data_IF_951674351190
#
_entry.id   IF_951674351190
#
_cell.length_a   1.000
_cell.length_b   1.000
_cell.length_c   1.000
_cell.angle_alpha   90.00
_cell.angle_beta   90.00
_cell.angle_gamma   90.00
#
_symmetry.space_group_name_H-M   'P 1'
#
loop_
_entity.id
_entity.type
_entity.pdbx_description
1 polymer ?
#
# COMPACT_ATOMS: atom_id res chain seq x y z
N UNK A 1 -35.62 -14.09 -3.02
CA UNK A 1 -34.47 -15.29 -2.78
C UNK A 1 -32.68 -14.31 -2.82
N UNK A 2 -32.71 -13.29 -2.26
CA UNK A 2 -31.87 -12.08 -2.78
C UNK A 2 -30.75 -11.69 -1.30
N UNK A 3 -31.00 -12.46 -0.46
CA UNK A 3 -30.19 -12.14 0.95
C UNK A 3 -29.19 -13.06 0.88
N UNK A 4 -29.31 -14.62 0.17
CA UNK A 4 -28.29 -15.27 -0.11
C UNK A 4 -27.45 -14.62 -0.94
N UNK A 5 -27.67 -14.18 -2.46
CA UNK A 5 -26.93 -13.99 -3.31
C UNK A 5 -25.89 -12.66 -3.02
N UNK A 6 -25.97 -11.74 -1.92
CA UNK A 6 -25.92 -10.93 -0.97
C UNK A 6 -24.55 -11.12 -0.37
N UNK A 7 -25.15 -12.01 0.51
CA UNK A 7 -23.60 -12.55 1.97
C UNK A 7 -22.44 -13.21 0.96
N UNK A 8 -22.99 -14.45 -0.39
CA UNK A 8 -21.88 -15.10 -1.24
C UNK A 8 -21.18 -13.82 -1.58
N UNK A 9 -21.64 -12.68 -2.35
CA UNK A 9 -21.13 -11.15 -2.80
C UNK A 9 -20.04 -10.89 -1.51
N UNK A 10 -20.42 -10.92 -0.74
CA UNK A 10 -19.87 -10.17 0.19
C UNK A 10 -18.73 -10.98 0.82
N UNK A 11 -18.81 -12.22 0.98
CA UNK A 11 -17.77 -12.88 0.97
C UNK A 11 -16.19 -13.23 -0.06
N UNK A 12 -16.90 -13.12 -1.11
CA UNK A 12 -15.75 -12.91 -1.77
C UNK A 12 -15.53 -11.84 -1.74
N UNK A 13 -16.00 -10.78 -1.93
CA UNK A 13 -15.33 -9.52 -1.51
C UNK A 13 -14.18 -9.21 -0.38
N UNK A 14 -14.54 -9.56 0.87
CA UNK A 14 -13.91 -10.06 1.81
C UNK A 14 -12.49 -10.98 1.60
N UNK A 15 -12.63 -11.78 1.41
CA UNK A 15 -11.69 -12.79 1.00
C UNK A 15 -10.95 -12.25 -0.22
N UNK A 16 -11.41 -11.24 -1.22
CA UNK A 16 -10.46 -10.85 -2.28
C UNK A 16 -9.19 -9.31 -1.44
N UNK A 17 -9.84 -8.95 -0.59
CA UNK A 17 -9.15 -8.23 0.57
C UNK A 17 -8.55 -8.77 1.54
N UNK A 18 -8.69 -10.09 2.08
CA UNK A 18 -7.56 -10.58 2.68
C UNK A 18 -6.41 -11.44 1.97
N UNK A 19 -6.25 -11.51 0.59
CA UNK A 19 -5.44 -12.09 0.08
C UNK A 19 -4.81 -10.68 -0.51
N UNK A 20 -5.31 -9.52 -0.82
CA UNK A 20 -4.35 -8.36 -1.04
C UNK A 20 -3.81 -8.11 -0.06
N UNK A 21 -4.13 -7.44 1.26
CA UNK A 21 -3.57 -7.70 2.34
C UNK A 21 -2.61 -8.46 2.89
N UNK A 22 -2.30 -10.23 2.32
CA UNK A 22 -1.17 -11.00 2.76
C UNK A 22 -0.46 -10.62 1.34
N UNK A 23 -0.80 -9.99 -0.04
CA UNK A 23 0.44 -10.51 -0.32
C UNK A 23 0.78 -8.93 -0.41
N UNK A 24 0.70 -7.58 0.26
CA UNK A 24 1.43 -6.66 0.75
C UNK A 24 1.87 -6.71 1.43
N UNK A 25 1.81 -7.35 2.83
CA UNK A 25 2.43 -7.71 3.76
C UNK A 25 3.69 -8.27 3.67
N UNK A 26 3.72 -9.09 2.51
CA UNK A 26 5.23 -10.01 1.84
C UNK A 26 6.10 -8.68 1.24
N UNK A 27 6.94 -8.10 1.31
CA UNK A 27 7.80 -7.36 0.79
C UNK A 27 7.35 -6.92 -0.69
N UNK A 28 6.38 -5.38 0.04
CA UNK A 28 5.81 -5.07 -1.46
C UNK A 28 6.56 -4.61 -2.26
N UNK A 29 7.78 -3.65 -1.92
CA UNK A 29 8.84 -3.26 -2.90
C UNK A 29 10.08 -2.97 -1.92
N UNK A 30 11.08 -3.37 -2.02
CA UNK A 30 12.54 -2.90 -1.51
C UNK A 30 12.28 -1.26 -2.11
N UNK A 31 12.37 -0.29 -1.52
CA UNK A 31 12.67 1.09 -1.89
C UNK A 31 13.98 1.36 -1.44
N UNK A 32 14.78 1.78 -2.25
CA UNK A 32 15.86 2.53 -2.15
C UNK A 32 15.70 4.02 -2.08
N UNK A 33 16.22 5.03 -1.19
CA UNK A 33 15.61 6.21 -1.51
C UNK A 33 17.05 7.12 -0.54
N UNK A 34 17.64 7.89 -0.66
CA UNK A 34 18.41 9.11 -0.05
C UNK A 34 17.87 9.54 0.84
N UNK A 35 18.45 9.84 2.03
CA UNK A 35 17.57 10.89 2.98
C UNK A 35 17.34 12.44 2.60
N UNK A 36 19.06 12.54 2.18
CA UNK A 36 18.88 14.21 1.76
C UNK A 36 18.26 14.52 0.54
N UNK A 37 17.88 13.51 -0.21
CA UNK A 37 17.93 13.96 -1.91
C UNK A 37 15.92 14.14 -1.35
N UNK A 38 14.79 15.45 -1.62
CA UNK A 38 13.84 14.99 -1.67
C UNK A 38 12.98 14.42 -3.11
N UNK A 39 13.79 14.79 -4.39
CA UNK A 39 13.41 13.64 -5.13
C UNK A 39 13.43 12.30 -5.14
N UNK A 40 14.86 11.67 -4.50
CA UNK A 40 14.63 10.36 -4.31
C UNK A 40 13.24 10.05 -3.75
N UNK A 41 12.71 10.56 -2.07
CA UNK A 41 11.88 10.37 -1.58
C UNK A 41 10.74 10.07 -2.47
N UNK A 42 10.38 11.38 -3.30
CA UNK A 42 8.91 11.01 -3.94
C UNK A 42 9.18 10.10 -5.14
N UNK A 43 10.02 9.74 -5.37
CA UNK A 43 10.84 8.53 -6.67
C UNK A 43 10.89 7.19 -5.24
N UNK A 44 10.62 6.67 -4.11
CA UNK A 44 10.42 5.83 -3.11
C UNK A 44 8.66 5.83 -3.35
N UNK A 45 8.62 6.70 -2.85
CA UNK A 45 6.92 6.66 -2.75
C UNK A 45 6.55 6.43 -3.67
N UNK A 46 6.10 7.50 -4.78
CA UNK A 46 5.63 6.71 -6.68
C UNK A 46 6.14 5.42 -6.67
N UNK A 47 7.13 4.50 -6.30
CA UNK A 47 7.34 3.20 -6.60
C UNK A 47 6.39 2.64 -5.85
N UNK A 48 5.98 2.48 -4.59
CA UNK A 48 5.33 2.20 -3.54
C UNK A 48 3.96 1.90 -4.04
N UNK A 49 3.23 3.57 -4.42
CA UNK A 49 2.00 3.17 -4.22
C UNK A 49 1.94 2.77 -6.01
N UNK A 50 2.52 2.47 -7.29
CA UNK A 50 2.40 1.82 -8.61
C UNK A 50 2.56 0.37 -7.96
N UNK A 51 3.13 0.12 -7.10
CA UNK A 51 3.50 -1.76 -6.86
C UNK A 51 1.88 -1.77 -5.97
N UNK A 52 1.60 -0.86 -5.41
CA UNK A 52 0.22 -1.34 -4.30
C UNK A 52 -0.72 -1.31 -5.90
N UNK A 53 -1.14 -0.11 -6.68
CA UNK A 53 -2.25 0.20 -7.90
C UNK A 53 -1.94 -1.07 -8.89
N UNK A 54 -0.47 -1.97 -8.88
CA UNK A 54 -0.72 -3.31 -9.88
C UNK A 54 -1.33 -4.58 -9.37
N UNK A 55 -0.66 -4.17 -7.82
CA UNK A 55 -1.56 -5.28 -6.82
C UNK A 55 -2.89 -5.23 -6.57
N UNK A 56 -3.36 -4.26 -6.34
CA UNK A 56 -4.85 -3.59 -6.06
C UNK A 56 -5.38 -3.74 -7.75
N UNK A 57 -4.57 -3.60 -8.77
CA UNK A 57 -5.85 -3.42 -9.75
C UNK A 57 -6.52 -4.34 -10.47
N UNK A 58 -5.83 -5.19 -10.08
CA UNK A 58 -6.72 -7.16 -10.35
C UNK A 58 -8.10 -7.05 -9.65
N UNK A 59 -8.43 -6.22 -8.44
CA UNK A 59 -9.09 -6.19 -7.46
C UNK A 59 -10.29 -4.72 -7.77
N UNK A 60 -10.22 -3.98 -8.54
CA UNK A 60 -10.47 -2.89 -8.67
C UNK A 60 -11.88 -2.06 -8.57
N UNK A 61 -12.63 -3.73 -9.10
CA UNK A 61 -13.88 -3.79 -8.89
C UNK A 61 -14.58 -3.95 -7.21
N UNK A 62 -13.71 -4.42 -6.69
CA UNK A 62 -13.77 -4.71 -4.85
C UNK A 62 -14.08 -3.42 -4.35
N UNK A 63 -15.40 -2.93 -3.58
CA UNK A 63 -15.18 -1.80 -3.15
C UNK A 63 -14.78 -1.77 -1.69
N UNK A 64 -13.80 -2.60 -1.11
CA UNK A 64 -13.20 -2.53 0.70
C UNK A 64 -12.10 -2.61 -0.38
N UNK A 65 -11.00 -2.39 -1.75
CA UNK A 65 -9.90 -2.76 -2.08
C UNK A 65 -9.33 -1.24 -2.43
N UNK A 66 -10.12 -0.43 -3.07
CA UNK A 66 -10.14 1.00 -3.15
C UNK A 66 -9.73 1.90 -1.99
N UNK A 67 -10.35 1.60 -0.92
CA UNK A 67 -10.35 2.66 0.25
C UNK A 67 -8.76 2.12 1.05
N UNK A 68 -8.74 0.61 0.92
CA UNK A 68 -7.55 -0.14 1.53
C UNK A 68 -6.11 0.44 1.08
N UNK A 69 -6.24 0.25 -0.65
CA UNK A 69 -5.21 1.20 -1.31
C UNK A 69 -4.45 2.07 -1.06
N UNK A 70 -5.51 3.10 -1.00
CA UNK A 70 -5.55 4.49 -0.37
C UNK A 70 -4.91 4.43 0.79
N UNK A 71 -5.73 3.42 1.81
CA UNK A 71 -4.55 3.80 3.14
C UNK A 71 -3.48 3.59 3.15
N UNK A 72 -3.52 2.03 2.11
CA UNK A 72 -1.59 1.91 2.79
C UNK A 72 -0.60 2.90 1.82
N UNK A 73 -1.11 3.16 0.69
CA UNK A 73 -0.46 4.24 0.06
C UNK A 73 0.14 5.59 1.44
N UNK A 74 -0.98 5.82 2.25
CA UNK A 74 -0.85 7.21 2.98
C UNK A 74 0.21 6.69 3.99
N UNK A 75 -0.09 5.40 4.30
CA UNK A 75 1.22 4.83 5.62
C UNK A 75 2.35 4.67 4.94
N UNK A 76 2.29 3.79 4.13
CA UNK A 76 4.01 3.83 3.52
C UNK A 76 4.25 5.21 3.34
N UNK A 77 3.60 6.22 2.94
CA UNK A 77 4.11 7.61 2.19
C UNK A 77 4.74 8.04 4.06
N UNK A 78 3.92 8.20 4.62
CA UNK A 78 4.50 8.39 6.17
C UNK A 78 5.88 7.41 6.87
N UNK A 79 5.59 6.22 6.84
CA UNK A 79 6.68 5.76 7.06
C UNK A 79 7.92 5.85 6.24
N UNK A 80 7.91 6.48 4.59
CA UNK A 80 8.83 6.45 4.11
C UNK A 80 9.61 8.18 4.48
N UNK A 81 8.65 9.10 4.79
CA UNK A 81 9.17 10.13 5.38
C UNK A 81 9.72 9.97 6.99
N UNK A 82 8.74 9.42 7.49
CA UNK A 82 10.01 9.14 8.65
C UNK A 82 11.51 8.71 8.94
N UNK A 83 11.22 7.47 8.01
CA UNK A 83 12.81 6.87 8.28
C UNK A 83 13.19 8.04 7.09
N UNK A 84 13.13 8.69 5.97
CA UNK A 84 14.08 10.02 5.50
C UNK A 84 14.70 10.71 6.74
N UNK A 85 13.44 11.11 7.65
CA UNK A 85 13.87 12.20 8.46
C UNK A 85 14.83 11.49 10.24
N UNK A 86 14.71 10.13 10.13
CA UNK A 86 15.47 9.62 11.19
C UNK A 86 16.62 9.12 10.91
N UNK A 87 16.81 8.81 9.47
CA UNK A 87 18.35 9.07 9.01
C UNK A 87 19.04 10.12 8.58
N UNK A 88 18.68 11.35 8.41
CA UNK A 88 19.01 12.76 8.60
C UNK A 88 19.35 12.88 9.81
N UNK A 89 18.65 12.45 11.09
CA UNK A 89 19.38 12.36 12.49
C UNK A 89 20.04 11.89 13.02
N UNK A 90 20.29 10.58 12.39
CA UNK A 90 21.79 9.49 12.84
C UNK A 90 22.99 10.17 11.95
N UNK A 91 22.90 11.17 10.57
CA UNK A 91 23.96 11.45 10.15
C UNK A 91 24.61 12.57 10.97
N UNK A 92 23.96 13.16 12.09
CA UNK A 92 24.50 14.42 12.81
C UNK A 92 24.75 14.00 14.20
N UNK A 93 24.93 12.45 14.18
CA UNK A 93 25.59 12.54 15.73
C UNK A 93 27.11 11.94 14.86
#
# INVERSE_FOLDING_TARGET
MDMLKGLDQLQRQLKEAGEVIKNLDGNLCVVNFDPGDPESIEQAIQQIEAAIDERTGRYASNPFIGPLAAEMKERYRAEIVERAAAARLETDE
#
